data_IF_169255473830
#
_entry.id   IF_169255473830
#
_cell.length_a   1.000
_cell.length_b   1.000
_cell.length_c   1.000
_cell.angle_alpha   90.00
_cell.angle_beta   90.00
_cell.angle_gamma   90.00
#
_symmetry.space_group_name_H-M   'P 1'
#
loop_
_entity.id
_entity.type
_entity.pdbx_description
1 polymer ?
#
# COMPACT_ATOMS: atom_id res chain seq x y z
N UNK A 1 -0.94 9.41 -25.31
CA UNK A 1 -1.77 8.91 -23.97
C UNK A 1 -2.06 7.33 -23.19
N UNK A 2 -1.13 6.85 -22.62
CA UNK A 2 -0.69 5.10 -21.82
C UNK A 2 -2.39 4.99 -21.24
N UNK A 3 -2.70 4.13 -22.21
CA UNK A 3 -3.94 3.66 -21.83
C UNK A 3 -3.66 1.74 -21.40
N UNK A 4 -4.49 1.27 -20.79
CA UNK A 4 -5.00 0.09 -20.72
C UNK A 4 -5.24 -0.68 -21.53
N UNK A 5 -4.27 -1.63 -22.40
CA UNK A 5 -5.24 -2.06 -23.65
C UNK A 5 -6.21 -3.14 -23.07
N UNK A 6 -7.23 -3.96 -23.59
CA UNK A 6 -8.30 -4.81 -24.16
C UNK A 6 -6.98 -6.22 -23.37
N UNK A 7 -5.92 -6.78 -23.27
CA UNK A 7 -5.48 -7.58 -22.93
C UNK A 7 -4.94 -7.19 -21.42
N UNK A 8 -4.30 -5.82 -21.49
CA UNK A 8 -4.05 -5.98 -20.14
C UNK A 8 -5.66 -5.78 -19.01
N UNK A 9 -6.74 -5.03 -19.42
CA UNK A 9 -7.46 -5.42 -18.82
C UNK A 9 -8.15 -6.51 -18.32
N UNK A 10 -7.85 -7.92 -19.39
CA UNK A 10 -8.16 -8.94 -19.47
C UNK A 10 -7.42 -9.24 -18.38
N UNK A 11 -6.12 -9.14 -18.63
CA UNK A 11 -5.03 -9.67 -17.14
C UNK A 11 -5.23 -9.52 -15.54
N UNK A 12 -5.58 -8.22 -15.58
CA UNK A 12 -5.97 -7.52 -14.66
C UNK A 12 -7.37 -8.19 -14.09
N UNK A 13 -8.62 -8.16 -14.56
CA UNK A 13 -9.89 -9.50 -14.59
C UNK A 13 -9.37 -10.69 -13.99
N UNK A 14 -7.98 -11.28 -14.42
CA UNK A 14 -7.88 -12.72 -14.47
C UNK A 14 -6.95 -12.75 -13.03
N UNK A 15 -6.48 -11.53 -12.73
CA UNK A 15 -5.39 -11.45 -11.64
C UNK A 15 -6.33 -11.60 -10.12
N UNK A 16 -7.53 -10.69 -10.65
CA UNK A 16 -8.58 -10.22 -9.38
C UNK A 16 -9.77 -11.63 -8.69
N UNK A 17 -9.89 -12.47 -10.23
CA UNK A 17 -10.76 -13.74 -9.78
C UNK A 17 -9.57 -14.75 -9.35
N UNK A 18 -8.40 -14.89 -9.86
CA UNK A 18 -6.92 -15.41 -8.93
C UNK A 18 -6.77 -15.17 -7.53
N UNK A 19 -6.69 -14.01 -6.80
CA UNK A 19 -6.52 -13.06 -5.74
C UNK A 19 -7.61 -13.69 -5.01
N UNK A 20 -9.39 -13.17 -5.60
CA UNK A 20 -10.09 -13.70 -4.53
C UNK A 20 -10.03 -15.71 -4.11
N UNK A 21 -9.62 -16.04 -5.13
CA UNK A 21 -10.00 -17.62 -4.75
C UNK A 21 -8.32 -17.56 -3.34
N UNK A 22 -7.42 -16.88 -4.01
CA UNK A 22 -6.34 -17.24 -3.01
C UNK A 22 -6.51 -16.57 -1.64
N UNK A 23 -7.16 -15.73 -1.35
CA UNK A 23 -7.76 -15.07 -0.16
C UNK A 23 -8.58 -15.90 0.53
N UNK A 24 -9.61 -16.53 -0.35
CA UNK A 24 -10.52 -17.82 -0.18
C UNK A 24 -10.35 -19.31 0.81
N UNK A 25 -8.77 -19.18 -0.01
CA UNK A 25 -8.80 -20.50 0.42
C UNK A 25 -7.55 -19.95 1.72
N UNK A 26 -7.54 -18.83 1.97
CA UNK A 26 -5.90 -18.69 3.44
C UNK A 26 -4.67 -18.50 2.89
N UNK A 27 -4.39 -18.49 1.46
CA UNK A 27 -3.23 -18.77 1.08
C UNK A 27 -2.07 -17.23 1.88
N UNK A 28 -2.94 -16.30 1.91
CA UNK A 28 -2.30 -14.85 2.23
C UNK A 28 -2.53 -15.09 3.84
N UNK A 29 -2.87 -15.86 5.01
CA UNK A 29 -2.73 -16.18 6.33
C UNK A 29 -1.33 -15.38 6.90
N UNK A 30 -0.41 -16.25 6.22
CA UNK A 30 0.96 -16.11 6.50
C UNK A 30 1.42 -14.67 6.85
N UNK A 31 0.68 -13.45 6.32
CA UNK A 31 0.80 -12.32 6.38
C UNK A 31 0.83 -11.36 7.46
N UNK A 32 0.06 -12.21 8.68
CA UNK A 32 0.04 -12.00 9.87
C UNK A 32 1.02 -12.85 10.95
N UNK A 33 1.49 -13.45 10.07
CA UNK A 33 2.46 -13.87 10.97
C UNK A 33 4.17 -12.84 11.45
N UNK A 34 4.71 -13.61 12.28
CA UNK A 34 5.97 -12.81 13.20
C UNK A 34 7.13 -12.55 11.72
N UNK A 35 7.33 -13.55 10.78
CA UNK A 35 8.48 -13.46 9.51
C UNK A 35 7.80 -12.07 8.93
N UNK A 36 6.11 -11.62 9.09
CA UNK A 36 6.38 -10.67 7.78
C UNK A 36 5.77 -9.48 9.15
N UNK A 37 6.24 -9.15 10.28
CA UNK A 37 6.37 -8.58 11.61
C UNK A 37 7.07 -7.02 11.12
N UNK A 38 8.67 -7.36 10.80
CA UNK A 38 9.54 -6.59 11.18
C UNK A 38 9.13 -5.13 9.77
N UNK A 39 8.78 -5.85 8.73
CA UNK A 39 8.35 -4.67 7.36
C UNK A 39 7.34 -4.22 7.86
N UNK A 40 6.00 -4.34 9.08
CA UNK A 40 5.16 -3.55 9.35
C UNK A 40 5.70 -2.90 10.48
N UNK A 41 6.66 -3.02 11.27
CA UNK A 41 7.48 -2.15 12.58
C UNK A 41 8.00 -0.76 11.50
N UNK A 42 8.62 -1.12 10.41
CA UNK A 42 9.44 -0.17 10.04
C UNK A 42 8.72 0.62 9.32
N UNK A 43 7.37 0.22 8.96
CA UNK A 43 6.38 1.01 8.48
C UNK A 43 5.95 2.03 9.68
N UNK A 44 5.42 1.43 10.33
CA UNK A 44 5.04 2.09 11.51
C UNK A 44 5.46 3.08 12.15
N UNK A 45 7.12 2.35 12.33
CA UNK A 45 8.78 4.04 12.62
C UNK A 45 8.29 4.71 11.46
N UNK A 46 7.85 4.64 10.57
CA UNK A 46 8.34 5.83 9.42
C UNK A 46 6.97 6.70 9.85
N UNK A 47 5.87 6.17 9.98
CA UNK A 47 4.58 6.86 10.47
C UNK A 47 4.61 7.93 11.45
N UNK A 48 5.07 7.33 12.69
CA UNK A 48 5.40 7.87 14.23
C UNK A 48 6.25 9.07 13.80
N UNK A 49 7.18 9.06 12.86
CA UNK A 49 8.80 9.73 12.73
C UNK A 49 8.39 10.99 11.98
N UNK A 50 7.46 10.60 10.38
CA UNK A 50 7.45 11.52 9.45
C UNK A 50 6.34 12.19 9.15
N UNK A 51 5.40 11.57 10.34
CA UNK A 51 3.38 12.05 9.54
C UNK A 51 3.47 13.17 10.52
N UNK A 52 2.06 13.89 10.56
CA UNK A 52 1.69 14.84 11.71
C UNK A 52 1.37 13.54 12.40
N UNK A 53 1.01 13.87 13.99
CA UNK A 53 0.12 13.05 15.21
C UNK A 53 -1.48 12.97 14.54
N UNK A 54 -1.89 11.35 14.83
CA UNK A 54 -3.16 11.00 14.58
C UNK A 54 -3.48 11.51 12.99
N UNK A 55 -2.82 10.53 11.98
CA UNK A 55 -2.55 10.89 10.73
C UNK A 55 -3.98 10.55 9.94
N UNK A 56 -4.39 10.89 8.78
CA UNK A 56 -5.59 9.98 8.09
C UNK A 56 -4.27 9.33 7.25
N UNK A 57 -4.27 8.13 6.99
CA UNK A 57 -3.40 6.96 6.50
C UNK A 57 -4.21 6.08 5.38
N UNK A 58 -3.59 6.54 4.09
CA UNK A 58 -4.47 5.26 2.77
C UNK A 58 -3.51 4.63 2.15
N UNK A 59 -4.37 3.23 2.73
CA UNK A 59 -3.61 2.25 2.11
C UNK A 59 -3.72 1.61 0.74
N UNK A 60 -3.14 1.15 -0.04
CA UNK A 60 -3.23 0.80 -1.27
C UNK A 60 -2.90 -0.18 -1.29
N UNK A 61 -3.91 -1.32 -1.70
CA UNK A 61 -3.65 -2.86 -1.63
C UNK A 61 -2.94 -3.45 0.14
N UNK A 62 -4.15 -3.28 0.69
CA UNK A 62 -4.83 -2.94 2.06
C UNK A 62 -5.34 -4.46 2.44
N UNK A 63 -5.37 -5.35 1.32
CA UNK A 63 -5.57 -7.22 1.39
C UNK A 63 -6.91 -6.97 2.85
N UNK A 64 -5.85 -7.62 3.61
CA UNK A 64 -6.97 -8.34 4.92
C UNK A 64 -6.90 -7.37 6.10
N UNK A 65 -6.34 -5.63 5.66
CA UNK A 65 -6.15 -4.96 6.45
C UNK A 65 -5.09 -5.10 7.82
N UNK A 66 -3.88 -5.57 7.33
CA UNK A 66 -2.97 -6.16 8.02
C UNK A 66 -2.00 -5.11 8.59
N UNK A 67 -2.03 -4.06 7.58
CA UNK A 67 -1.02 -2.85 8.25
C UNK A 67 -1.94 -2.50 9.50
N UNK A 68 -3.18 -2.09 9.42
CA UNK A 68 -4.08 -1.57 10.56
C UNK A 68 -4.45 -2.43 11.31
N UNK A 69 -4.33 -3.77 11.65
CA UNK A 69 -4.19 -4.61 12.64
C UNK A 69 -2.87 -4.11 13.67
N UNK A 70 -2.22 -3.72 13.09
CA UNK A 70 -1.19 -3.47 13.43
C UNK A 70 -0.69 -1.98 14.29
N UNK A 71 -1.55 -1.35 13.80
CA UNK A 71 -1.49 0.44 14.18
C UNK A 71 -2.42 0.28 15.16
N UNK A 72 -2.11 1.08 16.70
CA UNK A 72 -2.97 1.58 17.73
C UNK A 72 -3.99 2.56 17.45
N UNK A 73 -4.80 2.31 18.25
CA UNK A 73 -6.56 3.29 17.50
C UNK A 73 -5.97 4.72 18.10
N UNK A 74 -4.84 5.18 19.10
CA UNK A 74 -4.89 6.22 19.60
C UNK A 74 -3.96 7.11 18.56
N UNK A 75 -2.86 6.26 17.78
CA UNK A 75 -2.34 6.82 16.92
C UNK A 75 -2.82 7.45 15.46
N UNK A 76 -4.25 7.18 14.97
CA UNK A 76 -4.55 6.95 13.76
C UNK A 76 -5.63 8.05 13.86
N UNK A 77 -6.02 9.14 13.12
CA UNK A 77 -6.83 10.15 13.01
C UNK A 77 -8.15 9.17 12.17
N UNK A 78 -7.85 8.97 11.09
CA UNK A 78 -8.61 8.07 10.03
C UNK A 78 -7.69 7.33 9.47
N UNK A 79 -8.49 5.82 8.97
CA UNK A 79 -7.61 5.16 8.05
C UNK A 79 -9.10 4.35 6.66
N UNK A 80 -8.22 4.51 5.73
CA UNK A 80 -8.75 4.10 4.42
C UNK A 80 -7.99 3.03 3.61
N UNK A 81 -8.46 1.77 3.95
CA UNK A 81 -7.91 0.15 3.26
C UNK A 81 -8.35 0.22 1.76
N UNK A 82 -7.72 0.00 0.57
CA UNK A 82 -8.60 -0.09 -0.81
C UNK A 82 -8.00 -1.19 -1.11
N UNK A 83 -8.43 -2.43 -1.55
CA UNK A 83 -7.81 -3.76 -2.20
C UNK A 83 -9.13 -4.04 -3.34
N UNK A 84 -8.54 -4.58 -4.59
CA UNK A 84 -9.87 -5.27 -5.38
C UNK A 84 -10.12 -6.24 -5.57
N UNK A 85 -10.07 -6.94 -4.35
CA UNK A 85 -10.57 -8.52 -3.73
C UNK A 85 -11.81 -8.24 -3.07
N UNK A 86 -12.79 -8.23 -3.27
CA UNK A 86 -14.10 -8.19 -2.41
C UNK A 86 -14.07 -9.15 -1.41
N UNK A 87 -12.89 -10.52 -1.24
CA UNK A 87 -12.93 -11.41 -0.22
C UNK A 87 -12.35 -10.86 0.89
N UNK A 88 -11.14 -10.26 0.79
CA UNK A 88 -9.99 -9.53 1.64
C UNK A 88 -10.65 -8.59 2.05
N UNK A 89 -11.27 -7.39 1.29
CA UNK A 89 -12.31 -6.19 1.63
C UNK A 89 -13.51 -6.89 2.90
N UNK A 90 -14.52 -8.10 2.72
CA UNK A 90 -15.02 -8.49 3.54
C UNK A 90 -14.63 -8.94 5.15
N UNK A 91 -13.12 -9.69 5.13
CA UNK A 91 -12.56 -10.09 5.96
C UNK A 91 -12.05 -8.90 6.51
N UNK A 92 -11.06 -7.93 6.16
CA UNK A 92 -10.85 -6.64 7.14
C UNK A 92 -12.17 -5.95 7.72
N UNK A 93 -13.12 -5.84 6.91
CA UNK A 93 -14.20 -4.96 7.80
C UNK A 93 -15.07 -6.15 9.04
N UNK A 94 -14.08 -7.29 9.24
CA UNK A 94 -14.92 -7.63 10.33
C UNK A 94 -14.51 -7.19 11.47
N UNK A 95 -13.11 -6.51 11.27
CA UNK A 95 -12.79 -6.15 12.48
C UNK A 95 -13.33 -5.21 13.62
N UNK A 96 -14.22 -4.22 12.48
CA UNK A 96 -14.49 -3.13 13.26
C UNK A 96 -14.01 -2.01 13.74
N UNK A 97 -12.81 -1.12 13.02
CA UNK A 97 -11.86 -0.45 13.96
C UNK A 97 -12.82 0.78 13.87
N UNK A 98 -12.13 1.42 14.98
CA UNK A 98 -12.96 2.90 14.78
C UNK A 98 -12.00 4.21 13.86
N UNK A 99 -12.46 4.70 13.31
CA UNK A 99 -11.89 5.75 12.17
C UNK A 99 -11.86 5.36 11.41
N UNK A 100 -11.96 4.22 10.57
CA UNK A 100 -11.56 2.85 9.60
C UNK A 100 -13.11 2.45 8.39
N UNK A 101 -12.39 2.74 7.25
CA UNK A 101 -13.15 2.60 6.33
C UNK A 101 -12.28 1.64 5.07
N UNK A 102 -12.88 0.31 4.90
CA UNK A 102 -12.21 -0.43 3.79
C UNK A 102 -13.14 -0.53 2.59
N UNK A 103 -12.34 -0.44 1.11
CA UNK A 103 -13.49 -0.29 0.13
C UNK A 103 -12.89 -1.29 -0.82
N UNK A 104 -13.63 -1.85 -1.94
CA UNK A 104 -13.23 -2.49 -3.23
C UNK A 104 -13.10 -1.64 -4.23
N UNK A 105 -11.79 -1.39 -4.66
CA UNK A 105 -11.53 -0.91 -5.62
C UNK A 105 -10.31 -0.90 -6.53
N UNK A 106 -9.94 -0.92 -7.53
CA UNK A 106 -8.65 -1.09 -8.70
C UNK A 106 -7.94 0.06 -8.54
N UNK A 107 -6.94 -0.05 -8.11
CA UNK A 107 -6.16 0.65 -8.08
C UNK A 107 -5.16 1.41 -9.41
N UNK A 108 -5.83 0.89 -10.47
CA UNK A 108 -5.44 1.35 -11.82
C UNK A 108 -6.54 2.37 -12.22
N UNK A 109 -7.99 2.29 -11.38
CA UNK A 109 -8.57 3.45 -12.31
C UNK A 109 -9.22 4.30 -10.65
N UNK A 110 -8.62 4.07 -9.74
CA UNK A 110 -8.72 4.79 -8.14
C UNK A 110 -8.52 6.19 -8.38
N UNK A 111 -9.72 6.78 -7.63
CA UNK A 111 -9.15 8.09 -7.12
C UNK A 111 -9.40 7.99 -5.81
N UNK A 112 -8.24 8.65 -4.64
CA UNK A 112 -8.45 9.05 -3.20
C UNK A 112 -9.32 10.10 -3.17
N UNK A 113 -10.75 10.04 -2.37
CA UNK A 113 -11.72 10.51 -2.05
C UNK A 113 -11.54 12.31 -1.39
N UNK A 114 -10.11 12.42 -0.87
CA UNK A 114 -10.14 13.12 0.06
C UNK A 114 -8.49 12.91 0.03
N UNK A 115 -7.83 14.33 1.04
CA UNK A 115 -6.50 14.39 1.12
C UNK A 115 -6.24 13.70 2.72
N UNK A 116 -4.83 12.83 2.01
CA UNK A 116 -4.34 12.74 3.05
C UNK A 116 -2.51 12.79 3.73
N UNK A 117 -2.60 12.47 4.85
CA UNK A 117 -1.23 12.85 5.90
C UNK A 117 -0.15 11.74 5.31
N UNK A 118 -1.01 10.30 5.21
CA UNK A 118 -0.20 9.37 4.66
C UNK A 118 -0.56 8.24 3.40
N UNK A 119 0.15 8.00 2.81
CA UNK A 119 -0.23 6.85 1.63
C UNK A 119 1.18 5.95 1.47
N UNK A 120 0.44 4.84 1.90
CA UNK A 120 0.91 3.52 1.95
C UNK A 120 0.72 2.65 0.62
N UNK A 121 2.09 2.07 0.04
CA UNK A 121 2.09 1.07 -0.86
C UNK A 121 2.78 -0.08 -0.03
N UNK A 122 1.85 -0.72 0.51
CA UNK A 122 2.61 -2.07 1.29
C UNK A 122 2.71 -3.80 0.07
N UNK A 123 4.22 -3.35 -0.47
CA UNK A 123 3.66 -4.72 -1.73
C UNK A 123 2.78 -4.77 -2.69
N UNK A 124 1.75 -3.38 -2.82
CA UNK A 124 1.45 -3.03 -3.80
C UNK A 124 1.54 -2.46 -5.44
N UNK A 125 2.40 -2.05 -5.16
CA UNK A 125 2.68 -0.72 -5.88
C UNK A 125 3.29 -1.60 -7.65
N UNK A 126 4.16 -2.31 -7.30
CA UNK A 126 4.80 -3.10 -8.46
C UNK A 126 3.42 -4.11 -9.17
N UNK A 127 2.36 -4.41 -8.63
CA UNK A 127 1.09 -4.94 -9.54
C UNK A 127 0.22 -3.95 -10.07
N UNK A 128 0.32 -2.78 -10.17
CA UNK A 128 0.38 -1.73 -11.23
C UNK A 128 1.08 -2.01 -12.50
N UNK A 129 0.19 -2.28 -13.77
CA UNK A 129 0.53 -2.47 -15.00
C UNK A 129 1.16 -1.01 -15.60
N UNK A 130 2.64 -1.56 -15.95
CA UNK A 130 3.45 -0.23 -16.14
C UNK A 130 3.11 0.78 -16.91
N UNK A 131 2.20 0.46 -18.25
CA UNK A 131 1.56 1.33 -19.15
C UNK A 131 0.96 2.74 -18.02
N UNK A 132 0.34 2.22 -17.16
CA UNK A 132 -0.57 3.66 -16.23
C UNK A 132 -0.09 4.00 -14.98
N UNK A 133 1.35 2.70 -14.28
CA UNK A 133 1.98 3.47 -13.23
C UNK A 133 2.00 4.44 -12.93
N UNK A 134 2.63 5.46 -13.46
CA UNK A 134 2.88 6.87 -13.57
C UNK A 134 1.58 7.20 -13.00
N UNK A 135 0.33 7.44 -14.01
CA UNK A 135 -0.76 8.19 -13.59
C UNK A 135 -1.26 7.74 -12.69
N UNK A 136 -1.34 6.68 -12.44
CA UNK A 136 -1.52 6.41 -10.57
C UNK A 136 -0.99 7.22 -9.71
N UNK A 137 0.18 6.92 -9.71
CA UNK A 137 1.78 7.63 -8.46
C UNK A 137 0.97 8.82 -8.36
N UNK A 138 0.52 9.65 -9.85
CA UNK A 138 0.24 11.10 -9.87
C UNK A 138 -1.19 11.55 -9.35
N UNK A 139 -2.03 10.64 -9.59
CA UNK A 139 -3.00 11.01 -9.04
C UNK A 139 -3.23 10.59 -7.30
N UNK A 140 -2.28 9.57 -6.88
CA UNK A 140 -2.32 9.63 -4.83
C UNK A 140 -1.09 10.97 -4.68
N UNK A 141 -0.65 11.33 -5.61
CA UNK A 141 0.38 12.29 -5.37
C UNK A 141 -0.37 13.27 -5.36
N UNK A 142 -1.37 13.91 -6.14
CA UNK A 142 -2.56 14.86 -6.02
C UNK A 142 -2.89 15.28 -4.67
N UNK A 143 -3.26 13.58 -3.76
CA UNK A 143 -4.03 13.61 -2.33
C UNK A 143 -3.48 13.54 -1.38
N UNK A 144 -1.89 12.96 -1.86
CA UNK A 144 -1.05 13.49 -0.52
C UNK A 144 -1.03 14.65 0.00
N UNK A 145 -1.36 15.19 0.79
CA UNK A 145 -1.24 16.58 1.84
C UNK A 145 0.25 17.15 1.55
N UNK A 146 0.53 18.55 1.40
CA UNK A 146 1.78 19.23 1.01
C UNK A 146 2.44 18.48 2.46
N UNK A 147 3.79 18.60 2.49
CA UNK A 147 4.27 17.75 3.95
C UNK A 147 3.99 16.21 3.86
N UNK A 148 3.00 15.58 3.49
CA UNK A 148 2.42 14.42 3.99
C UNK A 148 3.76 13.78 3.19
N UNK A 149 3.47 12.20 3.70
CA UNK A 149 4.57 11.41 3.31
C UNK A 149 4.04 10.03 2.31
N UNK A 150 4.84 9.50 1.83
CA UNK A 150 4.29 8.18 0.81
C UNK A 150 5.31 7.27 1.22
N UNK A 151 4.83 5.80 2.13
CA UNK A 151 5.68 4.89 1.89
C UNK A 151 5.43 3.48 1.37
N UNK A 152 6.78 3.33 0.65
CA UNK A 152 6.31 2.43 -0.38
C UNK A 152 7.28 1.15 0.16
N UNK A 153 6.92 -0.19 0.09
CA UNK A 153 7.90 -1.43 0.55
C UNK A 153 7.53 -2.46 -0.78
N UNK A 154 8.72 -3.09 -0.96
CA UNK A 154 8.58 -4.03 -1.77
C UNK A 154 9.81 -5.52 -1.62
N UNK A 155 9.37 -6.09 -2.21
CA UNK A 155 9.77 -7.42 -1.52
C UNK A 155 11.08 -7.44 -3.06
N UNK A 156 12.29 -7.78 -2.32
CA UNK A 156 13.76 -7.47 -2.95
C UNK A 156 13.70 -6.51 -3.59
N UNK A 157 14.22 -6.61 -4.82
CA UNK A 157 15.11 -5.85 -5.89
C UNK A 157 13.79 -4.72 -6.23
N UNK A 158 12.52 -5.25 -6.36
CA UNK A 158 11.57 -4.33 -6.77
C UNK A 158 11.41 -4.47 -8.48
N UNK A 159 12.53 -5.10 -9.12
CA UNK A 159 12.38 -5.07 -10.70
C UNK A 159 12.12 -3.54 -11.26
N UNK A 160 12.85 -2.54 -10.71
CA UNK A 160 12.75 -1.21 -11.68
C UNK A 160 11.48 -0.07 -10.94
N UNK A 161 10.64 -0.73 -9.53
CA UNK A 161 9.53 -0.03 -8.98
C UNK A 161 10.22 1.21 -8.58
N UNK A 162 11.63 1.59 -8.18
CA UNK A 162 11.91 2.53 -7.69
C UNK A 162 12.13 3.89 -8.36
N UNK A 163 12.39 3.84 -9.23
CA UNK A 163 12.83 4.75 -10.84
C UNK A 163 11.56 5.71 -10.73
N UNK A 164 10.47 5.54 -10.30
CA UNK A 164 9.14 5.84 -10.13
C UNK A 164 8.80 7.35 -9.08
N UNK A 165 9.67 6.94 -8.43
CA UNK A 165 9.70 7.84 -6.80
C UNK A 165 10.76 8.69 -7.14
N UNK A 166 11.54 8.15 -7.71
CA UNK A 166 12.77 9.38 -8.35
C UNK A 166 12.07 10.94 -9.02
N UNK A 167 11.30 11.44 -8.53
CA UNK A 167 10.69 12.45 -8.88
C UNK A 167 10.58 14.18 -7.97
N UNK A 168 10.78 14.94 -8.82
CA UNK A 168 10.58 16.25 -8.09
C UNK A 168 10.06 16.83 -7.35
N UNK A 169 8.42 16.35 -7.35
CA UNK A 169 7.55 16.39 -6.37
C UNK A 169 7.80 15.54 -5.06
N UNK A 170 8.42 14.58 -5.11
CA UNK A 170 9.20 13.61 -3.82
C UNK A 170 10.91 13.87 -3.03
N UNK A 171 10.87 14.23 -2.03
CA UNK A 171 12.03 14.13 -0.97
C UNK A 171 12.10 12.81 -0.45
N UNK A 172 13.29 12.41 -0.69
CA UNK A 172 13.68 10.26 -0.09
C UNK A 172 13.73 11.14 1.29
N UNK A 173 13.26 10.62 2.47
CA UNK A 173 13.80 10.66 3.65
C UNK A 173 14.73 9.33 3.79
N UNK A 174 13.73 8.70 3.71
CA UNK A 174 14.62 6.88 3.88
C UNK A 174 14.43 6.07 2.92
N UNK A 175 15.53 5.28 3.00
CA UNK A 175 15.75 4.18 1.83
C UNK A 175 16.24 3.04 2.77
N UNK A 176 15.35 1.93 3.42
CA UNK A 176 16.14 0.62 4.12
C UNK A 176 15.47 -0.24 3.53
N UNK A 177 16.55 -1.23 4.27
CA UNK A 177 16.53 -2.97 3.83
C UNK A 177 16.18 -3.74 5.11
N UNK A 178 15.04 -4.28 5.16
CA UNK A 178 14.63 -4.79 6.10
C UNK A 178 14.56 -6.74 5.70
N UNK A 179 15.41 -7.18 6.77
CA UNK A 179 15.66 -8.72 6.31
C UNK A 179 14.77 -9.15 8.15
N UNK A 180 14.54 -10.72 7.60
CA UNK A 180 13.86 -11.53 8.30
C UNK A 180 14.66 -12.83 8.88
N UNK A 181 14.67 -13.24 9.98
CA UNK A 181 15.01 -14.13 10.04
C UNK A 181 15.40 -15.87 8.92
N UNK A 182 14.24 -15.92 7.90
CA UNK A 182 14.71 -16.33 7.23
C UNK A 182 15.44 -15.91 5.71
N UNK A 183 16.30 -16.96 5.31
CA UNK A 183 17.26 -16.83 4.49
C UNK A 183 16.83 -16.11 3.72
N UNK A 184 17.37 -15.08 2.44
CA UNK A 184 16.83 -14.81 1.26
C UNK A 184 15.34 -14.05 1.11
N UNK A 185 14.72 -13.66 2.08
CA UNK A 185 13.75 -12.81 2.73
C UNK A 185 13.94 -11.44 3.27
N UNK A 186 13.58 -10.48 2.05
CA UNK A 186 13.56 -9.21 3.00
C UNK A 186 13.25 -8.28 1.71
N UNK A 187 12.70 -6.95 2.48
CA UNK A 187 11.83 -5.95 1.80
C UNK A 187 12.79 -4.58 1.62
N UNK A 188 12.88 -3.87 0.51
CA UNK A 188 13.39 -2.68 0.95
C UNK A 188 11.73 -1.56 1.07
N UNK A 189 12.27 -0.76 1.77
CA UNK A 189 10.94 0.66 1.87
C UNK A 189 11.62 1.59 1.96
N UNK A 190 10.93 2.45 1.32
CA UNK A 190 11.40 3.99 0.49
C UNK A 190 9.99 4.84 1.70
N UNK A 191 10.86 5.96 2.25
CA UNK A 191 9.81 6.89 2.29
C UNK A 191 9.91 8.13 1.88
N UNK A 192 9.20 8.37 1.51
CA UNK A 192 9.07 10.00 0.47
C UNK A 192 8.29 11.21 1.23
N UNK A 193 8.92 12.29 1.30
CA UNK A 193 7.66 13.33 1.83
C UNK A 193 7.87 14.29 0.35
N UNK A 194 5.87 14.67 0.29
CA UNK A 194 5.81 15.67 -0.81
C UNK A 194 6.17 16.87 -0.66
N UNK A 195 6.91 17.43 -1.48
CA UNK A 195 7.38 18.45 -1.63
C UNK A 195 6.43 19.64 -1.87
#
# INVERSE_FOLDING_TARGET
MNTLSFIDQFNIWRRRIRWNRQYKNGRWEYLKNDIEAPRYVKILEAIKQYSTPQPSILDLGCGEGVLRLRLEDEVIGYFLGIDFSKVSIKTACRYSFKNCDFQVADLHYYKPPQDFDVVVFNEAFYYINNAVRTKVLNRVLERLKKGGILITSIYKEGKGCWDYFDIPELEQFEFTTVKTKKEGTYWRIGVYGKV
#
